data_IF_410429501323
#
_entry.id   IF_410429501323
#
_cell.length_a   1.000
_cell.length_b   1.000
_cell.length_c   1.000
_cell.angle_alpha   90.00
_cell.angle_beta   90.00
_cell.angle_gamma   90.00
#
_symmetry.space_group_name_H-M   'P 1'
#
loop_
_entity.id
_entity.type
_entity.pdbx_description
1 polymer ?
#
# COMPACT_ATOMS: atom_id res chain seq x y z
N UNK A 1 21.46 -15.55 -8.81
CA UNK A 1 21.68 -16.05 -7.22
C UNK A 1 20.65 -16.97 -7.35
N UNK A 2 21.07 -17.99 -6.02
CA UNK A 2 19.92 -19.03 -5.36
C UNK A 2 18.43 -18.62 -5.19
N UNK A 3 17.13 -19.34 -5.46
CA UNK A 3 16.29 -18.89 -4.81
C UNK A 3 16.12 -18.99 -3.15
N UNK A 4 15.49 -18.37 -2.30
CA UNK A 4 15.79 -18.92 -1.07
C UNK A 4 16.83 -18.47 -0.09
N UNK A 5 17.79 -17.78 -0.60
CA UNK A 5 18.80 -17.28 0.23
C UNK A 5 18.23 -15.77 0.67
N UNK A 6 18.00 -15.42 2.27
CA UNK A 6 17.37 -14.74 2.96
C UNK A 6 18.31 -13.52 2.72
N UNK A 7 19.63 -13.40 1.88
CA UNK A 7 20.24 -12.23 1.72
C UNK A 7 20.13 -11.72 0.67
N UNK A 8 19.63 -12.51 -0.51
CA UNK A 8 19.39 -12.12 -2.09
C UNK A 8 18.75 -11.31 -2.11
N UNK A 9 17.26 -10.81 -1.48
CA UNK A 9 16.73 -9.61 -1.92
C UNK A 9 17.84 -8.42 -1.30
N UNK A 10 18.19 -8.25 -0.43
CA UNK A 10 19.65 -6.83 0.46
C UNK A 10 20.26 -7.16 -0.66
N UNK A 11 21.17 -8.10 -1.32
CA UNK A 11 22.42 -7.91 -2.60
C UNK A 11 21.71 -7.43 -3.41
N UNK A 12 20.95 -7.87 -4.27
CA UNK A 12 20.19 -7.53 -5.02
C UNK A 12 19.47 -6.22 -5.44
N UNK A 13 19.23 -6.03 -4.38
CA UNK A 13 18.59 -3.99 -4.26
C UNK A 13 20.41 -3.37 -4.02
N UNK A 14 20.85 -3.73 -3.11
CA UNK A 14 21.76 -2.49 -3.73
C UNK A 14 23.00 -2.59 -4.83
N UNK A 15 22.66 -3.70 -5.53
CA UNK A 15 23.72 -3.76 -6.93
C UNK A 15 22.75 -3.02 -8.17
N UNK A 16 21.27 -3.11 -8.09
CA UNK A 16 20.37 -1.93 -8.45
C UNK A 16 20.52 -0.53 -8.56
N UNK A 17 21.01 -0.33 -7.30
CA UNK A 17 21.13 1.41 -7.02
C UNK A 17 21.72 2.50 -7.76
N UNK A 18 23.10 2.04 -8.20
CA UNK A 18 23.89 2.56 -9.10
C UNK A 18 23.34 2.27 -10.42
N UNK A 19 23.12 1.42 -10.98
CA UNK A 19 22.23 1.42 -11.98
C UNK A 19 21.14 2.46 -12.21
N UNK A 20 20.21 2.01 -11.30
CA UNK A 20 18.98 3.21 -11.69
C UNK A 20 19.27 4.41 -11.20
N UNK A 21 20.35 5.08 -10.34
CA UNK A 21 21.26 5.97 -10.18
C UNK A 21 21.48 6.52 -11.41
N UNK A 22 22.47 5.54 -12.67
CA UNK A 22 22.69 6.35 -13.80
C UNK A 22 21.70 6.60 -14.68
N UNK A 23 20.75 6.13 -14.76
CA UNK A 23 19.35 6.24 -15.36
C UNK A 23 18.48 7.91 -14.70
N UNK A 24 18.70 8.02 -13.52
CA UNK A 24 18.01 9.00 -13.10
C UNK A 24 19.13 10.47 -13.01
N UNK A 25 20.42 10.35 -13.57
CA UNK A 25 20.94 11.33 -13.75
C UNK A 25 20.97 11.59 -15.05
N UNK A 26 20.48 10.51 -16.23
CA UNK A 26 19.63 11.38 -17.30
C UNK A 26 19.18 11.96 -17.71
N UNK A 27 18.14 11.95 -16.29
CA UNK A 27 16.35 12.57 -16.29
C UNK A 27 15.32 10.98 -16.40
N UNK A 28 15.56 10.00 -16.26
CA UNK A 28 14.92 9.10 -15.99
C UNK A 28 14.36 8.69 -14.79
N UNK A 29 13.15 9.00 -15.12
CA UNK A 29 12.55 8.23 -13.56
C UNK A 29 12.28 7.15 -13.33
N UNK A 30 12.35 6.66 -12.04
CA UNK A 30 12.31 5.47 -12.24
C UNK A 30 12.28 4.89 -10.24
N UNK A 31 11.52 3.77 -10.27
CA UNK A 31 11.18 3.19 -8.88
C UNK A 31 11.30 1.96 -8.76
N UNK A 32 11.96 1.24 -7.99
CA UNK A 32 12.47 -0.30 -7.89
C UNK A 32 12.02 -0.22 -6.41
N UNK A 33 12.07 -1.69 -6.48
CA UNK A 33 11.23 -2.53 -5.34
C UNK A 33 11.79 -3.91 -5.49
N UNK A 34 13.15 -4.56 -4.62
CA UNK A 34 13.34 -5.46 -4.03
C UNK A 34 14.46 -6.06 -5.19
N UNK A 35 13.50 -6.82 -5.91
CA UNK A 35 14.51 -8.38 -6.95
C UNK A 35 13.60 -8.29 -8.21
N UNK A 36 12.64 -7.60 -8.94
CA UNK A 36 12.06 -7.83 -9.49
C UNK A 36 10.73 -6.89 -10.39
N UNK A 37 10.46 -5.71 -9.94
CA UNK A 37 9.35 -4.86 -9.89
C UNK A 37 10.31 -3.36 -10.18
N UNK A 38 10.52 -2.80 -11.56
CA UNK A 38 10.96 -1.69 -11.84
C UNK A 38 9.67 -0.70 -12.53
N UNK A 39 9.22 0.09 -12.23
CA UNK A 39 8.38 1.31 -12.40
C UNK A 39 9.36 1.94 -13.00
N UNK A 40 9.01 2.39 -14.26
CA UNK A 40 9.37 3.73 -14.89
C UNK A 40 8.28 4.72 -15.12
N UNK A 41 8.71 6.11 -14.88
CA UNK A 41 7.65 7.17 -14.89
C UNK A 41 8.03 8.34 -15.79
N UNK A 42 7.52 8.83 -16.94
CA UNK A 42 7.12 10.70 -17.30
C UNK A 42 6.16 11.15 -17.51
N UNK A 43 6.33 12.18 -18.08
CA UNK A 43 5.10 13.11 -18.35
C UNK A 43 4.74 12.92 -19.65
N UNK A 44 5.41 12.31 -20.69
CA UNK A 44 4.73 12.46 -22.26
C UNK A 44 4.50 10.72 -22.00
N UNK A 45 4.17 10.19 -23.44
CA UNK A 45 4.32 9.24 -23.84
C UNK A 45 5.63 8.72 -24.42
N UNK A 46 6.00 9.80 -25.45
CA UNK A 46 7.38 9.99 -25.84
C UNK A 46 8.61 9.84 -24.76
N UNK A 47 8.85 10.22 -24.01
CA UNK A 47 9.65 10.20 -22.66
C UNK A 47 10.00 9.19 -22.58
N UNK A 48 8.43 8.50 -21.89
CA UNK A 48 8.30 7.00 -21.46
C UNK A 48 8.81 6.53 -22.48
N UNK A 49 8.31 6.53 -23.93
CA UNK A 49 9.15 5.50 -24.42
C UNK A 49 11.02 5.39 -24.71
N UNK A 50 11.19 6.46 -24.34
CA UNK A 50 12.43 7.17 -24.17
C UNK A 50 13.78 6.67 -22.99
N UNK A 51 12.96 6.24 -21.92
CA UNK A 51 13.29 6.01 -20.68
C UNK A 51 12.92 4.33 -20.89
N UNK A 52 12.04 3.67 -21.50
CA UNK A 52 11.92 2.40 -21.42
C UNK A 52 13.15 1.57 -22.07
N UNK A 53 13.28 2.35 -23.18
CA UNK A 53 14.42 2.43 -24.01
C UNK A 53 15.57 1.82 -23.49
N UNK A 54 16.17 3.46 -23.34
CA UNK A 54 17.42 3.79 -22.34
C UNK A 54 17.18 2.65 -21.00
N UNK A 55 16.79 2.09 -20.33
CA UNK A 55 16.42 1.57 -19.05
C UNK A 55 16.83 -0.34 -19.61
N UNK A 56 16.52 -0.44 -20.98
CA UNK A 56 16.51 -1.88 -21.80
C UNK A 56 17.97 -1.90 -21.63
N UNK A 57 18.12 -0.99 -22.67
CA UNK A 57 19.74 -1.00 -23.24
C UNK A 57 20.40 -1.47 -22.08
N UNK A 58 20.31 -0.04 -21.09
CA UNK A 58 21.49 -0.21 -19.83
C UNK A 58 21.79 -1.58 -19.11
N UNK A 59 20.19 -2.23 -18.72
CA UNK A 59 19.99 -3.88 -18.46
C UNK A 59 20.83 -5.00 -19.17
N UNK A 60 20.90 -4.79 -20.25
CA UNK A 60 21.06 -5.65 -21.39
C UNK A 60 22.82 -5.44 -20.98
N UNK A 61 23.25 -4.05 -21.44
CA UNK A 61 24.36 -4.01 -21.21
C UNK A 61 25.46 -4.40 -20.13
N UNK A 62 24.10 -4.47 -19.04
CA UNK A 62 24.94 -5.13 -17.83
C UNK A 62 24.52 -6.84 -17.39
N UNK A 63 23.95 -7.47 -18.34
CA UNK A 63 23.77 -9.03 -18.62
C UNK A 63 22.57 -9.37 -17.49
N UNK A 64 21.87 -8.18 -17.52
CA UNK A 64 20.26 -8.60 -16.50
C UNK A 64 19.67 -8.89 -17.79
N UNK A 65 18.76 -9.96 -17.37
CA UNK A 65 17.60 -10.67 -18.32
C UNK A 65 16.39 -10.21 -18.10
N UNK A 66 15.77 -9.82 -18.67
CA UNK A 66 14.44 -9.25 -19.02
C UNK A 66 13.72 -10.07 -19.19
N UNK A 67 12.55 -9.97 -18.52
CA UNK A 67 11.58 -10.96 -18.74
C UNK A 67 10.59 -10.40 -19.74
N UNK A 68 10.52 -10.76 -20.63
CA UNK A 68 9.00 -9.65 -21.81
C UNK A 68 7.81 -10.38 -21.17
N UNK A 69 7.25 -11.25 -21.12
CA UNK A 69 6.24 -11.75 -20.52
C UNK A 69 5.58 -11.39 -19.54
N UNK A 70 6.51 -10.52 -18.65
CA UNK A 70 6.30 -10.05 -17.34
C UNK A 70 6.20 -8.66 -17.22
N UNK A 71 7.02 -8.30 -18.31
CA UNK A 71 7.22 -6.46 -18.56
C UNK A 71 6.68 -6.07 -19.46
N UNK A 72 6.18 -5.27 -18.93
CA UNK A 72 4.62 -4.09 -19.41
C UNK A 72 6.11 -2.80 -20.41
N UNK A 73 6.72 -3.47 -21.74
CA UNK A 73 7.73 -1.90 -22.63
C UNK A 73 6.94 -1.33 -23.39
N UNK A 74 5.71 -0.96 -23.60
CA UNK A 74 4.50 -0.13 -24.00
C UNK A 74 4.46 0.87 -23.00
N UNK A 75 4.56 2.20 -23.05
CA UNK A 75 4.03 3.11 -21.94
C UNK A 75 2.68 3.11 -21.68
N UNK A 76 1.76 3.29 -20.67
CA UNK A 76 0.46 2.76 -20.74
C UNK A 76 0.08 3.70 -19.08
N UNK A 77 -1.14 4.40 -19.34
CA UNK A 77 -1.66 5.43 -17.97
C UNK A 77 -1.65 4.51 -17.12
N UNK A 78 -2.45 3.31 -17.28
CA UNK A 78 -2.94 2.21 -16.08
C UNK A 78 -1.44 1.04 -16.40
N UNK A 79 -1.14 0.87 -14.92
CA UNK A 79 0.00 -0.62 -14.60
C UNK A 79 0.04 -1.08 -13.20
N UNK A 80 0.00 -2.20 -13.58
CA UNK A 80 0.01 -3.35 -11.75
C UNK A 80 1.59 -2.98 -11.39
N UNK A 81 1.70 -2.08 -10.37
CA UNK A 81 2.94 -2.21 -9.45
C UNK A 81 2.75 -3.01 -7.96
N UNK A 82 3.99 -3.73 -7.19
CA UNK A 82 3.35 -4.55 -5.85
C UNK A 82 1.50 -4.62 -5.99
N UNK A 83 0.99 -5.13 -6.26
CA UNK A 83 -0.06 -5.33 -6.40
C UNK A 83 -1.34 -4.52 -6.41
N UNK A 84 -0.68 -3.46 -6.70
CA UNK A 84 -1.75 -2.11 -6.95
C UNK A 84 -1.91 -1.74 -8.68
N UNK A 85 -3.00 -0.92 -8.86
CA UNK A 85 -3.21 -0.49 -9.96
C UNK A 85 -2.59 1.13 -9.91
N UNK A 86 -2.06 1.46 -10.59
CA UNK A 86 -1.65 2.82 -10.47
C UNK A 86 -2.10 3.66 -11.98
N UNK A 87 -3.01 4.48 -11.88
CA UNK A 87 -3.38 5.69 -13.08
C UNK A 87 -3.21 6.98 -12.84
N UNK A 88 -2.33 7.55 -14.20
CA UNK A 88 -1.90 8.46 -14.17
C UNK A 88 -2.21 9.59 -14.80
N UNK A 89 -3.94 9.18 -15.44
CA UNK A 89 -4.75 10.00 -15.52
C UNK A 89 -5.41 10.44 -14.69
N UNK A 90 -5.88 9.83 -13.56
CA UNK A 90 -6.94 9.83 -12.59
C UNK A 90 -5.81 10.53 -11.38
N UNK A 91 -4.43 9.80 -11.47
CA UNK A 91 -3.67 10.40 -10.19
C UNK A 91 -4.07 9.35 -9.18
N UNK A 92 -4.56 8.46 -9.06
CA UNK A 92 -4.96 7.44 -8.29
C UNK A 92 -4.17 5.82 -8.32
N UNK A 93 -4.19 5.56 -6.53
CA UNK A 93 -3.80 4.24 -6.62
C UNK A 93 -4.76 3.04 -6.03
N UNK A 94 -4.96 2.40 -6.41
CA UNK A 94 -6.23 1.41 -6.11
C UNK A 94 -5.58 -0.39 -6.05
N UNK A 95 -6.23 -1.40 -5.14
CA UNK A 95 -6.03 -2.26 -5.07
C UNK A 95 -6.52 -3.34 -6.56
N UNK A 96 -5.55 -4.11 -6.72
CA UNK A 96 -5.87 -4.87 -8.12
C UNK A 96 -6.96 -6.01 -7.62
N UNK A 97 -7.56 -6.24 -8.37
CA UNK A 97 -8.86 -7.34 -8.61
C UNK A 97 -8.78 -8.47 -7.55
N UNK A 98 -7.69 -9.12 -7.79
CA UNK A 98 -6.91 -10.49 -6.87
C UNK A 98 -7.13 -10.14 -5.87
N UNK A 99 -6.47 -8.62 -4.92
CA UNK A 99 -5.84 -8.65 -3.72
C UNK A 99 -6.85 -8.28 -3.31
N UNK A 100 -8.24 -7.44 -3.86
CA UNK A 100 -9.54 -6.82 -3.28
C UNK A 100 -10.32 -8.82 -3.26
N UNK A 101 -10.25 -9.69 -3.95
CA UNK A 101 -11.32 -10.57 -3.88
C UNK A 101 -10.56 -11.36 -2.85
N UNK A 102 -9.34 -11.34 -2.50
CA UNK A 102 -8.75 -12.49 -1.41
C UNK A 102 -9.01 -11.70 0.48
N UNK A 103 -9.06 -9.89 0.20
CA UNK A 103 -9.21 -9.33 1.65
C UNK A 103 -10.75 -9.94 1.71
N UNK A 104 -11.53 -9.57 0.47
CA UNK A 104 -13.28 -10.09 1.23
C UNK A 104 -13.48 -11.02 0.89
N UNK A 105 -12.79 -12.10 0.45
CA UNK A 105 -12.95 -13.49 1.15
C UNK A 105 -12.87 -14.09 2.87
N UNK A 106 -11.58 -13.03 2.60
CA UNK A 106 -11.08 -13.11 3.75
C UNK A 106 -12.21 -13.01 5.30
N UNK A 107 -12.67 -12.04 4.80
CA UNK A 107 -13.51 -11.40 5.74
C UNK A 107 -14.78 -11.72 5.83
N UNK A 108 -15.20 -12.19 5.20
CA UNK A 108 -16.43 -12.72 4.65
C UNK A 108 -16.29 -14.45 5.74
N UNK A 109 -15.29 -14.81 5.52
CA UNK A 109 -15.04 -16.13 6.17
C UNK A 109 -15.22 -16.20 7.25
N UNK A 110 -14.40 -15.01 8.09
CA UNK A 110 -14.14 -14.27 9.45
C UNK A 110 -15.37 -13.79 10.47
N UNK A 111 -15.96 -12.90 9.36
CA UNK A 111 -17.82 -13.05 9.90
C UNK A 111 -17.85 -14.07 9.74
N UNK A 112 -18.09 -15.08 9.38
CA UNK A 112 -19.15 -16.10 9.63
C UNK A 112 -18.52 -17.61 10.91
N UNK A 113 -17.55 -16.77 11.30
CA UNK A 113 -17.53 -18.14 12.14
C UNK A 113 -17.59 -17.31 13.50
N UNK A 114 -17.95 -18.43 14.45
CA UNK A 114 -18.42 -17.68 15.95
C UNK A 114 -16.93 -17.40 16.67
N UNK A 115 -16.17 -18.16 16.78
CA UNK A 115 -14.73 -18.03 17.51
C UNK A 115 -13.75 -18.69 15.76
N UNK A 116 -12.27 -17.45 16.34
CA UNK A 116 -11.26 -17.26 15.49
C UNK A 116 -10.38 -17.42 16.39
N UNK A 117 -8.82 -17.35 15.82
CA UNK A 117 -7.92 -17.61 16.48
C UNK A 117 -6.93 -15.97 16.39
N UNK A 118 -6.14 -15.23 17.26
CA UNK A 118 -5.71 -14.24 17.65
C UNK A 118 -4.95 -14.01 16.19
N UNK A 119 -4.13 -15.71 15.43
CA UNK A 119 -3.25 -15.72 14.52
C UNK A 119 -4.10 -15.28 13.26
N UNK A 120 -5.44 -15.95 13.46
CA UNK A 120 -6.39 -15.31 11.96
C UNK A 120 -6.39 -13.85 11.81
N UNK A 121 -7.09 -13.57 13.12
CA UNK A 121 -7.19 -12.10 12.58
C UNK A 121 -6.26 -11.22 12.55
N UNK A 122 -4.96 -11.54 13.25
CA UNK A 122 -3.82 -10.91 12.67
C UNK A 122 -3.28 -11.09 11.07
N UNK A 123 -3.63 -12.18 10.85
CA UNK A 123 -3.74 -12.47 9.15
C UNK A 123 -4.34 -11.65 8.24
N UNK A 124 -5.81 -10.99 8.71
CA UNK A 124 -6.71 -10.24 8.27
C UNK A 124 -5.76 -9.13 8.33
N UNK A 125 -5.80 -8.60 9.26
CA UNK A 125 -4.93 -7.14 9.75
C UNK A 125 -3.88 -6.57 9.11
N UNK A 126 -2.84 -7.40 8.53
CA UNK A 126 -1.82 -7.52 8.02
C UNK A 126 -1.81 -7.37 6.41
N UNK A 127 -3.13 -8.05 6.32
CA UNK A 127 -3.97 -7.60 4.71
C UNK A 127 -4.23 -6.42 4.65
N UNK A 128 -4.93 -5.91 5.41
CA UNK A 128 -5.63 -4.50 5.61
C UNK A 128 -4.58 -3.58 5.76
N UNK A 129 -3.96 -3.96 6.48
CA UNK A 129 -2.90 -2.60 6.76
C UNK A 129 -1.76 -2.14 4.97
N UNK A 130 -1.67 -3.91 4.64
CA UNK A 130 -0.74 -3.87 3.29
C UNK A 130 -1.95 -3.25 2.45
N UNK A 131 -2.94 -2.99 2.48
CA UNK A 131 -4.14 -2.60 1.48
C UNK A 131 -4.07 -1.01 1.42
N UNK A 132 -3.47 -0.42 2.62
CA UNK A 132 -3.66 0.94 2.87
C UNK A 132 -3.26 1.87 1.70
N UNK A 133 -2.16 1.81 0.86
CA UNK A 133 -1.89 2.55 -0.47
C UNK A 133 -2.71 2.38 -0.97
N UNK A 134 -4.01 1.97 -1.18
CA UNK A 134 -5.07 2.10 -2.33
C UNK A 134 -6.36 1.94 -1.79
N UNK A 135 -6.22 2.59 -0.44
CA UNK A 135 -7.60 2.83 0.32
C UNK A 135 -7.38 4.32 1.28
N UNK A 136 -7.60 5.23 1.02
CA UNK A 136 -7.40 6.12 1.53
C UNK A 136 -7.87 6.55 2.93
N UNK A 137 -8.93 5.50 3.22
CA UNK A 137 -9.74 5.76 4.68
C UNK A 137 -9.43 4.29 5.75
N UNK A 138 -8.29 3.26 5.48
CA UNK A 138 -7.82 2.37 5.33
C UNK A 138 -7.24 1.86 7.12
N UNK A 139 -7.04 3.33 7.52
CA UNK A 139 -6.16 3.13 8.98
C UNK A 139 -7.25 3.66 10.16
N UNK A 140 -8.51 4.05 9.82
CA UNK A 140 -9.22 3.99 10.82
C UNK A 140 -10.10 2.85 10.71
N UNK A 141 -10.31 1.83 10.35
CA UNK A 141 -10.62 0.36 10.04
C UNK A 141 -9.65 -0.43 10.56
N UNK A 142 -8.44 -0.53 10.41
CA UNK A 142 -7.88 -1.79 10.13
C UNK A 142 -7.06 -1.43 12.03
N UNK A 143 -6.37 -0.22 12.08
CA UNK A 143 -6.91 0.53 14.14
C UNK A 143 -7.38 -0.13 14.66
N UNK A 144 -9.00 -0.12 14.92
CA UNK A 144 -10.14 -0.50 15.60
C UNK A 144 -9.43 -2.28 15.97
N UNK A 145 -9.21 -2.88 14.78
CA UNK A 145 -8.83 -4.12 14.79
C UNK A 145 -7.19 -4.55 15.38
N UNK A 146 -6.79 -3.61 15.19
CA UNK A 146 -5.47 -3.43 16.10
C UNK A 146 -5.64 -3.64 17.32
N UNK A 147 -6.42 -2.62 17.92
CA UNK A 147 -6.93 -2.17 19.43
C UNK A 147 -7.31 -3.76 19.78
N UNK A 148 -8.50 -3.85 19.05
CA UNK A 148 -8.84 -5.56 19.60
C UNK A 148 -7.77 -6.67 19.60
N UNK A 149 -6.94 -7.00 18.67
CA UNK A 149 -6.07 -7.65 18.46
C UNK A 149 -5.34 -7.67 20.05
N UNK A 150 -4.49 -6.72 20.32
CA UNK A 150 -3.83 -6.56 21.15
C UNK A 150 -4.03 -6.09 23.03
N UNK A 151 -5.39 -5.90 23.39
CA UNK A 151 -6.61 -6.78 24.17
C UNK A 151 -6.56 -7.78 24.48
N UNK A 152 -6.74 -8.77 23.46
CA UNK A 152 -7.03 -10.26 23.13
C UNK A 152 -5.79 -10.54 23.70
N UNK A 153 -4.32 -10.19 22.89
CA UNK A 153 -3.27 -10.65 23.54
C UNK A 153 -2.82 -10.45 24.69
N UNK A 154 -2.90 -9.37 25.24
CA UNK A 154 -2.67 -8.89 26.08
C UNK A 154 -3.55 -9.82 27.67
N UNK A 155 -4.46 -10.36 27.01
CA UNK A 155 -5.07 -11.02 28.15
C UNK A 155 -5.16 -12.45 28.09
N UNK A 156 -4.62 -12.80 26.69
CA UNK A 156 -3.99 -14.38 26.33
C UNK A 156 -2.42 -14.62 26.27
N UNK A 157 -2.03 -13.76 27.19
CA UNK A 157 -0.40 -13.67 27.89
C UNK A 157 0.63 -13.76 26.21
N UNK A 158 0.31 -13.05 25.22
CA UNK A 158 0.10 -13.14 23.93
C UNK A 158 0.40 -14.64 23.30
N UNK A 159 -0.35 -15.45 23.27
CA UNK A 159 -1.06 -16.41 22.94
C UNK A 159 -1.46 -16.71 21.62
N UNK A 160 -1.05 -16.32 20.36
CA UNK A 160 -1.91 -15.97 18.97
C UNK A 160 -2.85 -17.12 18.75
N UNK A 161 -2.72 -18.19 19.14
CA UNK A 161 -3.90 -19.57 19.13
C UNK A 161 -5.14 -19.47 20.12
N UNK A 162 -4.62 -18.43 20.98
CA UNK A 162 -6.17 -18.47 22.03
C UNK A 162 -7.20 -18.13 21.12
N UNK A 163 -8.57 -18.56 21.31
CA UNK A 163 -9.90 -18.31 20.78
C UNK A 163 -10.63 -16.43 21.42
N UNK A 164 -10.63 -15.70 20.21
CA UNK A 164 -11.20 -14.72 20.61
C UNK A 164 -12.83 -14.85 19.84
N UNK A 165 -13.10 -13.61 20.04
CA UNK A 165 -14.65 -13.05 19.49
C UNK A 165 -14.98 -12.19 18.98
N UNK A 166 -15.31 -11.50 17.74
CA UNK A 166 -15.33 -10.14 17.62
C UNK A 166 -15.77 -9.55 18.45
N UNK A 167 -15.58 -8.63 18.33
CA UNK A 167 -16.28 -7.10 18.96
C UNK A 167 -17.54 -6.82 17.90
N UNK A 168 -18.84 -6.25 18.29
CA UNK A 168 -19.79 -5.24 17.56
C UNK A 168 -18.60 -4.32 16.51
N UNK A 169 -17.91 -3.80 16.79
CA UNK A 169 -17.20 -2.74 16.11
C UNK A 169 -16.31 -2.83 15.57
N UNK A 170 -15.59 -4.52 15.61
CA UNK A 170 -14.95 -4.88 14.64
C UNK A 170 -15.29 -5.91 13.40
N UNK A 171 -16.59 -6.38 14.19
CA UNK A 171 -17.19 -6.54 12.73
C UNK A 171 -18.09 -5.16 11.71
N UNK A 172 -18.07 -4.49 12.33
CA UNK A 172 -18.67 -3.59 11.65
C UNK A 172 -17.93 -2.90 10.73
N UNK A 173 -16.57 -2.98 11.33
CA UNK A 173 -15.34 -2.13 10.36
C UNK A 173 -14.76 -3.14 9.31
N UNK A 174 -14.83 -4.75 9.42
CA UNK A 174 -14.83 -5.65 8.71
C UNK A 174 -15.55 -5.45 7.57
N UNK A 175 -17.20 -5.60 7.74
CA UNK A 175 -18.05 -4.92 6.42
C UNK A 175 -18.22 -3.50 6.44
N UNK A 176 -17.44 -2.58 6.84
CA UNK A 176 -17.30 -1.46 5.72
C UNK A 176 -16.06 -1.99 5.08
N UNK A 177 -14.90 -2.85 5.30
CA UNK A 177 -14.17 -3.21 4.52
C UNK A 177 -14.52 -3.89 3.30
N UNK A 178 -15.72 -5.07 3.61
CA UNK A 178 -16.14 -5.71 2.35
C UNK A 178 -17.17 -4.75 1.19
N UNK A 179 -18.07 -4.12 1.73
CA UNK A 179 -18.62 -2.87 1.03
C UNK A 179 -17.55 -2.09 0.36
N UNK A 180 -16.70 -1.38 0.64
CA UNK A 180 -16.28 -0.25 0.20
C UNK A 180 -14.81 -0.59 -0.71
N UNK A 181 -13.71 -2.10 -0.23
CA UNK A 181 -12.78 -1.87 -0.55
C UNK A 181 -13.01 -2.67 -2.14
N UNK A 182 -14.05 -3.03 -3.07
CA UNK A 182 -13.99 -3.11 -4.32
C UNK A 182 -14.29 -1.79 -5.02
N UNK A 183 -14.11 -0.94 -4.19
CA UNK A 183 -14.55 0.75 -4.71
C UNK A 183 -14.04 2.01 -4.60
N UNK A 184 -12.73 1.35 -3.66
CA UNK A 184 -12.06 2.10 -2.75
C UNK A 184 -10.72 2.52 -3.87
N UNK A 185 -9.79 3.80 -3.64
CA UNK A 185 -9.09 4.31 -3.85
C UNK A 185 -8.13 5.27 -2.90
N UNK A 186 -6.88 5.52 -3.42
CA UNK A 186 -5.80 6.66 -2.85
C UNK A 186 -5.72 7.25 -3.82
N UNK A 187 -5.81 8.92 -3.58
CA UNK A 187 -5.56 9.79 -4.55
C UNK A 187 -4.02 10.05 -4.36
N UNK A 188 -2.89 10.09 -5.43
CA UNK A 188 -1.92 10.34 -5.43
C UNK A 188 -1.09 11.77 -4.94
N UNK A 189 -2.47 12.47 -5.83
CA UNK A 189 -2.13 13.96 -5.43
C UNK A 189 -3.58 14.32 -4.84
N UNK A 190 -3.44 15.11 -3.18
CA UNK A 190 -4.32 15.55 -2.11
C UNK A 190 -4.31 17.19 -2.98
N UNK A 191 -5.46 17.48 -3.08
CA UNK A 191 -6.17 19.04 -3.51
C UNK A 191 -5.68 19.69 -2.20
N UNK A 192 -5.06 21.16 -2.02
CA UNK A 192 -5.03 21.72 -0.98
C UNK A 192 -6.69 21.54 -0.25
N UNK A 193 -6.59 21.13 1.09
CA UNK A 193 -8.11 21.49 1.49
C UNK A 193 -8.84 23.13 1.62
N UNK A 194 -9.68 23.05 1.23
CA UNK A 194 -10.46 24.60 1.79
C UNK A 194 -10.38 24.94 3.42
N UNK A 195 -9.83 24.08 4.25
CA UNK A 195 -10.25 24.13 5.75
C UNK A 195 -9.15 22.98 6.28
N UNK A 196 -8.27 23.68 7.45
CA UNK A 196 -7.51 23.25 8.33
C UNK A 196 -8.04 23.34 9.27
N UNK A 197 -8.33 22.15 10.09
CA UNK A 197 -8.41 21.84 11.19
C UNK A 197 -7.52 21.08 12.04
N UNK A 198 -7.37 21.85 12.97
CA UNK A 198 -5.93 21.14 13.92
C UNK A 198 -6.38 20.83 15.51
N UNK A 199 -6.51 19.14 15.48
CA UNK A 199 -6.52 19.01 16.71
C UNK A 199 -5.66 18.48 17.64
N UNK A 200 -5.82 18.42 19.03
CA UNK A 200 -4.89 17.64 20.35
C UNK A 200 -5.85 17.14 21.03
N UNK A 201 -5.47 15.86 21.30
CA UNK A 201 -5.92 15.20 22.78
C UNK A 201 -4.74 15.36 23.50
N UNK A 202 -5.46 14.76 24.94
CA UNK A 202 -4.38 14.56 26.16
C UNK A 202 -5.48 13.70 27.14
N UNK A 203 -4.73 13.06 28.02
CA UNK A 203 -5.69 12.42 28.81
C UNK A 203 -6.85 13.10 29.36
N UNK A 204 -7.06 14.29 29.68
CA UNK A 204 -7.54 15.44 30.08
C UNK A 204 -8.81 15.81 29.26
N UNK A 205 -8.89 16.05 28.00
CA UNK A 205 -9.61 16.68 27.27
C UNK A 205 -9.13 16.37 25.80
N UNK A 206 -10.06 16.82 24.73
CA UNK A 206 -9.88 17.48 23.41
C UNK A 206 -9.99 18.73 22.96
N UNK A 207 -9.11 19.49 22.18
CA UNK A 207 -9.20 20.72 21.52
C UNK A 207 -9.23 20.10 19.83
N UNK A 208 -9.79 21.51 19.42
CA UNK A 208 -9.89 21.60 17.78
C UNK A 208 -9.98 22.96 17.09
N UNK A 209 -9.15 23.40 16.68
CA UNK A 209 -8.69 24.79 15.84
C UNK A 209 -8.78 25.30 14.80
N UNK A 210 -9.54 25.77 13.98
CA UNK A 210 -9.39 26.02 12.88
C UNK A 210 -8.63 27.01 12.12
N UNK A 211 -7.69 27.01 11.90
CA UNK A 211 -6.29 27.37 11.17
C UNK A 211 -6.16 28.11 9.86
N UNK A 212 -7.68 27.67 9.01
CA UNK A 212 -8.21 28.60 7.78
C UNK A 212 -7.84 29.84 8.01
N UNK A 213 -8.11 30.55 8.60
CA UNK A 213 -8.01 32.49 8.26
C UNK A 213 -7.18 32.64 9.97
N UNK A 214 -5.84 33.07 9.73
CA UNK A 214 -5.35 33.88 10.68
C UNK A 214 -5.71 35.35 10.11
N UNK A 215 -6.79 35.97 11.00
CA UNK A 215 -7.61 36.84 11.01
C UNK A 215 -7.21 37.17 12.60
N UNK A 216 -5.50 38.09 12.92
CA UNK A 216 -5.68 38.94 14.43
C UNK A 216 -6.57 39.40 14.23
N UNK A 217 -7.75 39.27 15.23
CA UNK A 217 -8.68 40.40 15.55
C UNK A 217 -7.68 41.63 16.93
N UNK A 218 -7.21 42.75 16.12
CA UNK A 218 -6.36 43.39 16.75
C UNK A 218 -7.46 44.19 18.05
#
# INVERSE_FOLDING_TARGET
MPNGLSSAPRVFTKLLKPVLSSLRKEGYVNCAYIDDDILLISDSHEECSNNVKSSLMLFDSLGFTIHDKKSVVTPTTKIEFLGFEIDSVNMTVRLTAKKVANIVNLSVDMLGKVFITVREFAKLIGKLVAAEHGVLYAPLFYKTLEIQKDFELKINKGNFESKMKLSKESRDCINWWILNLPYSFKPIVFKSPDRKIESDSSMIGYGAHDVTNNLDMS
#
